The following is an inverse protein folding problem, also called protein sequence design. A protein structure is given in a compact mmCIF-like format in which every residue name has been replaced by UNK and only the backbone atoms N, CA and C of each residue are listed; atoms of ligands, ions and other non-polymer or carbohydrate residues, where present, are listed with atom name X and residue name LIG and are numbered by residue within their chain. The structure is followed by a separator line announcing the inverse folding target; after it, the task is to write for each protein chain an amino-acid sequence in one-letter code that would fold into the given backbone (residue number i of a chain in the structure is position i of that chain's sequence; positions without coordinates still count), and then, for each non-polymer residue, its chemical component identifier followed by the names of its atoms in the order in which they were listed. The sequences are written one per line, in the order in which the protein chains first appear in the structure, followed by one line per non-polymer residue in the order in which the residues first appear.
data_IF_814102845731
#
_entry.id   IF_814102845731
#
_cell.length_a   1.000
_cell.length_b   1.000
_cell.length_c   1.000
_cell.angle_alpha   90.00
_cell.angle_beta   90.00
_cell.angle_gamma   90.00
#
_symmetry.space_group_name_H-M   'P 1'
#
loop_
_entity.id
_entity.type
_entity.pdbx_description
1 polymer ?
#
# COMPACT_ATOMS: atom_id res chain seq x y z
N UNK A 1 -17.96 12.36 -4.42
CA UNK A 1 -16.67 13.62 -5.03
C UNK A 1 -15.91 13.49 -3.86
N UNK A 2 -14.96 13.66 -4.01
CA UNK A 2 -14.02 14.06 -3.02
C UNK A 2 -12.20 14.08 -3.84
N UNK A 3 -11.51 14.61 -3.20
CA UNK A 3 -9.55 15.13 -3.56
C UNK A 3 -9.43 13.42 -3.13
N UNK A 4 -8.55 13.18 -3.42
CA UNK A 4 -7.49 12.00 -3.45
C UNK A 4 -5.84 12.31 -4.13
N UNK A 5 -5.15 12.07 -2.66
CA UNK A 5 -4.23 12.44 -3.02
C UNK A 5 -2.83 10.97 -3.26
N UNK A 6 -1.90 11.24 -4.22
CA UNK A 6 -0.68 10.48 -4.68
C UNK A 6 0.61 11.46 -3.81
N UNK A 7 0.99 10.91 -3.12
CA UNK A 7 2.40 11.59 -2.37
C UNK A 7 3.58 10.86 -2.88
N UNK A 8 4.02 11.96 -3.69
CA UNK A 8 5.53 10.89 -4.62
C UNK A 8 6.62 11.95 -3.54
N UNK A 9 6.74 11.55 -2.45
CA UNK A 9 8.11 12.00 -1.97
C UNK A 9 8.97 11.08 -1.31
N UNK A 10 10.10 11.27 -1.24
CA UNK A 10 11.66 10.86 -0.60
C UNK A 10 11.27 10.17 0.57
N UNK A 11 12.21 9.26 1.19
CA UNK A 11 11.34 8.32 2.57
C UNK A 11 13.07 9.36 3.49
N UNK A 12 12.28 9.81 4.90
CA UNK A 12 13.82 9.61 5.24
C UNK A 12 14.70 8.67 5.42
N UNK A 13 15.78 8.07 4.70
CA UNK A 13 16.44 6.98 4.93
C UNK A 13 17.25 6.46 5.93
N UNK A 14 16.44 5.27 6.26
CA UNK A 14 16.85 4.45 7.92
C UNK A 14 16.61 5.40 9.28
N UNK A 15 15.51 6.16 8.70
CA UNK A 15 14.92 6.97 10.36
C UNK A 15 13.79 6.92 10.13
N UNK A 16 12.83 5.81 10.97
CA UNK A 16 11.78 5.54 10.65
C UNK A 16 10.61 6.94 11.21
N UNK A 17 11.11 7.12 12.89
CA UNK A 17 10.44 8.35 13.56
C UNK A 17 10.77 9.98 12.22
N UNK A 18 11.69 10.07 11.71
CA UNK A 18 11.88 11.13 11.00
C UNK A 18 10.56 10.86 9.74
N UNK A 19 10.92 9.84 8.82
CA UNK A 19 9.68 9.29 8.51
C UNK A 19 8.50 9.87 8.53
N UNK A 20 7.79 9.30 9.97
CA UNK A 20 6.77 9.54 10.42
C UNK A 20 6.57 11.10 10.09
N UNK A 21 7.25 11.33 10.94
CA UNK A 21 7.47 13.22 10.82
C UNK A 21 6.97 13.58 9.45
N UNK A 22 7.48 13.30 8.77
CA UNK A 22 7.43 13.75 6.98
C UNK A 22 6.32 13.39 6.26
N UNK A 23 5.62 12.06 6.97
CA UNK A 23 4.45 12.08 6.50
C UNK A 23 3.33 12.57 7.33
N UNK A 24 3.59 12.99 8.16
CA UNK A 24 2.64 14.02 9.12
C UNK A 24 2.74 15.41 8.83
N UNK A 25 3.58 15.82 7.82
CA UNK A 25 3.75 17.15 7.27
C UNK A 25 3.07 17.03 5.96
N UNK A 26 3.44 15.84 5.07
CA UNK A 26 2.79 15.53 3.72
C UNK A 26 0.44 15.63 3.98
N UNK A 27 0.59 15.42 5.13
CA UNK A 27 -1.27 14.67 5.57
C UNK A 27 -1.93 16.36 5.69
N UNK A 28 -0.43 16.67 6.39
CA UNK A 28 -1.32 18.41 6.90
C UNK A 28 -1.16 18.93 5.37
N UNK A 29 -0.45 19.23 4.38
CA UNK A 29 -0.20 19.76 3.36
C UNK A 29 -1.20 19.28 2.25
N UNK A 30 -1.92 18.04 2.37
CA UNK A 30 -2.56 17.52 1.35
C UNK A 30 -4.54 17.88 1.92
N UNK A 31 -4.20 18.01 3.10
CA UNK A 31 -5.58 18.40 3.84
C UNK A 31 -5.83 19.65 3.61
N UNK A 32 -5.01 20.77 3.52
CA UNK A 32 -4.85 22.27 2.77
C UNK A 32 -5.40 21.99 1.11
N UNK A 33 -5.40 21.30 0.20
CA UNK A 33 -5.66 20.88 -0.71
C UNK A 33 -7.12 20.26 -0.61
N UNK A 34 -7.34 20.03 0.25
CA UNK A 34 -9.63 19.64 0.44
C UNK A 34 -9.39 17.94 0.36
N UNK A 35 -7.98 17.58 0.37
CA UNK A 35 -7.89 15.66 0.23
C UNK A 35 -8.60 15.16 0.99
N UNK A 36 -8.94 13.89 1.00
CA UNK A 36 -9.66 13.00 2.13
C UNK A 36 -9.08 11.77 2.23
N UNK A 37 -8.03 11.47 1.50
CA UNK A 37 -7.32 10.12 1.13
C UNK A 37 -5.65 10.65 0.92
N UNK A 38 -5.21 10.07 1.58
CA UNK A 38 -3.94 10.49 1.27
C UNK A 38 -3.13 8.95 1.15
N UNK A 39 -2.03 8.69 0.48
CA UNK A 39 -1.28 7.23 -0.16
C UNK A 39 0.11 7.88 -0.61
N UNK A 40 0.54 6.81 0.28
CA UNK A 40 2.30 6.75 0.52
C UNK A 40 2.79 5.77 -0.17
N UNK A 41 4.23 5.78 -0.83
CA UNK A 41 5.02 4.08 -1.05
C UNK A 41 4.31 3.56 -0.49
N UNK A 42 5.11 2.18 -0.62
CA UNK A 42 5.81 0.94 -0.78
C UNK A 42 6.98 1.89 0.25
N UNK A 43 6.92 0.89 1.75
CA UNK A 43 7.93 0.71 2.49
C UNK A 43 8.09 2.45 2.89
N UNK A 44 7.71 3.22 2.96
CA UNK A 44 8.03 4.81 3.33
C UNK A 44 8.71 4.59 4.52
N UNK A 45 8.50 3.95 5.22
CA UNK A 45 8.62 3.92 6.92
C UNK A 45 9.98 2.35 6.99
N UNK A 46 11.23 2.42 6.61
CA UNK A 46 11.78 3.39 6.67
C UNK A 46 12.78 3.63 5.68
N UNK A 47 12.09 3.32 4.73
CA UNK A 47 12.97 2.99 3.41
C UNK A 47 12.75 1.47 3.03
N UNK A 48 12.93 1.50 1.51
CA UNK A 48 13.34 0.53 0.95
C UNK A 48 14.79 0.32 1.35
N UNK A 49 15.24 -1.70 1.62
CA UNK A 49 16.29 -2.10 1.69
C UNK A 49 16.84 -1.98 0.43
N UNK A 50 17.35 -1.18 -0.09
CA UNK A 50 18.13 -1.08 -1.50
C UNK A 50 19.04 -1.56 -1.53
N UNK A 51 19.95 -2.05 -0.02
CA UNK A 51 21.76 -2.10 -0.27
C UNK A 51 21.40 -3.75 -0.48
N UNK A 52 20.48 -4.52 -0.40
CA UNK A 52 20.16 -5.88 -0.78
C UNK A 52 20.86 -6.06 -2.20
N UNK A 53 20.53 -4.91 -3.22
CA UNK A 53 20.76 -4.74 -4.19
C UNK A 53 22.22 -4.62 -4.82
N UNK A 54 23.23 -4.18 -3.81
CA UNK A 54 24.46 -3.63 -3.94
C UNK A 54 25.16 -3.58 -2.58
N UNK A 55 25.24 -4.47 -2.08
CA UNK A 55 25.78 -5.38 -1.02
C UNK A 55 26.21 -6.84 -1.07
N UNK A 56 27.59 -7.34 -0.87
CA UNK A 56 27.50 -9.16 -0.57
C UNK A 56 27.17 -8.95 0.64
N UNK A 57 25.95 -10.06 0.72
CA UNK A 57 25.56 -10.80 1.95
C UNK A 57 26.54 -10.89 3.49
N UNK A 58 27.99 -11.34 2.90
CA UNK A 58 29.06 -11.82 4.14
C UNK A 58 29.51 -10.39 4.62
N UNK A 59 29.30 -8.94 3.60
CA UNK A 59 29.95 -7.83 4.10
C UNK A 59 29.87 -7.42 5.58
N UNK A 60 31.07 -6.76 6.06
CA UNK A 60 30.17 -5.83 7.14
C UNK A 60 29.39 -4.77 6.75
N UNK A 61 29.51 -4.04 5.71
CA UNK A 61 28.27 -3.38 5.43
C UNK A 61 27.11 -3.59 5.14
N UNK A 62 26.92 -4.71 4.70
CA UNK A 62 25.38 -5.83 4.70
C UNK A 62 24.91 -5.66 5.76
N UNK A 63 25.86 -6.43 7.18
CA UNK A 63 25.35 -7.17 8.09
C UNK A 63 25.04 -5.95 9.23
N UNK A 64 26.05 -4.50 8.80
CA UNK A 64 25.33 -3.37 9.86
C UNK A 64 24.34 -2.64 8.92
N UNK A 65 23.91 -2.35 7.71
CA UNK A 65 22.83 -2.02 7.73
C UNK A 65 21.57 -2.75 7.65
N UNK A 66 21.66 -3.91 7.35
CA UNK A 66 20.68 -4.96 7.76
C UNK A 66 20.34 -4.90 9.28
N UNK A 67 21.09 -4.81 10.09
CA UNK A 67 20.90 -4.00 11.55
C UNK A 67 19.76 -3.28 11.68
N UNK A 68 20.48 -1.83 11.15
CA UNK A 68 19.79 -0.71 11.12
C UNK A 68 18.51 -0.72 10.60
N UNK A 69 18.35 -1.67 9.62
CA UNK A 69 16.98 -1.50 8.72
C UNK A 69 16.36 -2.34 9.67
N UNK A 70 16.52 -3.47 10.32
CA UNK A 70 15.90 -4.09 11.38
C UNK A 70 15.76 -2.88 12.55
N UNK A 71 16.22 -2.61 13.27
CA UNK A 71 16.32 -1.71 14.04
C UNK A 71 15.34 -0.40 13.86
N UNK A 72 15.26 0.05 12.79
CA UNK A 72 14.33 1.01 12.20
C UNK A 72 13.02 0.50 11.42
N UNK A 73 12.63 -1.09 11.81
CA UNK A 73 11.42 -1.45 11.59
C UNK A 73 10.51 -1.47 12.29
N UNK A 74 9.31 -0.59 12.59
CA UNK A 74 8.37 0.05 13.57
C UNK A 74 7.28 -1.05 14.27
N UNK A 75 6.98 -0.89 15.16
CA UNK A 75 5.50 -2.14 15.79
C UNK A 75 4.38 -1.14 15.13
N UNK A 76 3.28 -1.84 15.36
CA UNK A 76 2.01 -1.43 15.32
C UNK A 76 1.04 -2.35 16.23
N UNK A 77 0.40 -1.25 16.91
CA UNK A 77 0.77 0.62 17.13
C UNK A 77 1.74 0.52 17.78
N UNK A 78 3.08 1.59 17.28
CA UNK A 78 4.20 2.11 17.90
C UNK A 78 4.49 3.34 18.08
N UNK A 79 5.33 4.00 18.47
CA UNK A 79 5.58 5.76 18.50
C UNK A 79 5.48 6.26 16.75
N UNK A 80 5.93 5.57 15.77
CA UNK A 80 5.54 6.31 14.34
C UNK A 80 4.21 6.21 14.04
N UNK A 81 3.37 5.05 14.26
CA UNK A 81 1.91 5.00 14.19
C UNK A 81 1.08 6.44 15.01
N UNK A 82 1.56 6.43 15.91
CA UNK A 82 0.69 7.51 17.04
C UNK A 82 0.94 8.82 16.48
N UNK A 83 2.36 9.04 15.96
CA UNK A 83 2.62 10.68 15.34
C UNK A 83 2.06 10.59 13.62
N UNK A 84 1.70 9.44 12.99
CA UNK A 84 0.52 9.58 12.06
C UNK A 84 -0.66 9.37 12.29
N UNK A 85 -1.24 8.66 13.48
CA UNK A 85 -2.60 8.79 13.91
C UNK A 85 -2.76 10.14 14.09
N UNK A 86 -1.70 11.20 15.04
CA UNK A 86 -2.24 12.57 15.59
C UNK A 86 -2.36 13.21 14.35
N UNK A 87 -1.58 13.33 13.20
CA UNK A 87 -1.89 14.20 11.63
C UNK A 87 -2.97 13.45 11.72
N UNK A 88 -3.61 12.40 11.28
CA UNK A 88 -4.78 11.96 10.59
C UNK A 88 -5.87 12.68 11.35
N UNK A 89 -5.82 12.29 13.04
CA UNK A 89 -6.98 13.03 13.90
C UNK A 89 -7.25 14.86 13.48
N UNK A 90 -5.69 15.47 13.11
CA UNK A 90 -6.13 16.82 13.50
C UNK A 90 -6.00 17.23 11.89
N UNK A 91 -6.36 16.58 11.27
CA UNK A 91 -6.64 17.04 9.73
C UNK A 91 -7.93 16.33 8.91
N UNK A 92 -8.27 15.44 9.68
CA UNK A 92 -9.69 14.66 9.45
C UNK A 92 -9.18 13.71 8.42
N UNK A 93 -7.70 13.26 7.71
CA UNK A 93 -7.30 12.67 6.92
C UNK A 93 -7.79 10.97 7.25
N UNK A 94 -8.00 9.94 5.40
CA UNK A 94 -7.69 8.67 5.76
C UNK A 94 -6.53 8.53 4.77
N UNK A 95 -5.52 7.58 5.56
CA UNK A 95 -3.93 7.69 5.38
C UNK A 95 -4.24 5.92 4.82
N UNK A 96 -3.12 5.60 3.51
CA UNK A 96 -2.96 4.33 3.37
C UNK A 96 -0.94 4.76 3.19
N UNK A 97 0.11 3.98 4.29
CA UNK A 97 0.95 4.12 4.20
C UNK A 97 1.93 2.64 3.87
N UNK A 98 2.91 2.70 3.25
CA UNK A 98 3.86 1.43 3.71
C UNK A 98 4.44 1.57 4.40
N UNK A 99 4.79 0.52 5.19
CA UNK A 99 6.24 0.39 6.30
C UNK A 99 6.95 -0.99 6.28
N UNK A 100 8.02 -1.10 7.09
CA UNK A 100 8.23 -2.03 7.14
C UNK A 100 7.92 -2.47 8.53
N UNK A 101 7.11 -3.59 8.78
CA UNK A 101 6.58 -3.89 10.22
C UNK A 101 7.43 -4.68 10.89
N UNK A 102 7.57 -4.46 12.34
CA UNK A 102 8.15 -5.88 13.09
C UNK A 102 7.25 -6.39 14.15
N UNK A 103 6.71 -7.32 13.82
CA UNK A 103 5.70 -8.04 15.23
C UNK A 103 6.47 -7.52 16.91
N UNK A 104 5.84 -7.33 17.95
CA UNK A 104 6.63 -7.49 19.16
C UNK A 104 7.21 -8.11 19.22
N UNK A 105 8.99 -8.95 19.93
CA UNK A 105 9.66 -9.54 19.99
C UNK A 105 9.57 -10.61 18.81
N UNK A 106 9.56 -10.36 17.64
CA UNK A 106 9.94 -11.45 16.13
C UNK A 106 11.23 -10.51 15.96
N UNK A 107 11.70 -11.61 14.88
CA UNK A 107 13.07 -11.23 14.27
C UNK A 107 12.62 -11.18 12.60
N UNK A 108 11.29 -11.42 12.61
CA UNK A 108 10.34 -11.72 10.92
C UNK A 108 10.22 -10.13 10.97
N UNK A 109 10.28 -9.47 9.93
CA UNK A 109 9.85 -8.33 9.05
C UNK A 109 8.64 -8.75 8.33
N UNK A 110 8.00 -7.67 7.79
CA UNK A 110 7.07 -7.26 7.39
C UNK A 110 7.04 -6.49 6.45
N UNK A 111 6.71 -6.31 5.18
CA UNK A 111 6.47 -4.90 3.55
C UNK A 111 4.68 -4.97 4.53
N UNK A 112 4.38 -3.91 4.84
CA UNK A 112 3.13 -3.77 5.42
C UNK A 112 2.54 -2.59 5.02
N UNK A 113 1.17 -2.57 4.36
CA UNK A 113 0.42 -1.15 4.14
C UNK A 113 -0.67 -1.36 5.47
N UNK A 114 -0.73 0.14 5.65
CA UNK A 114 -1.33 0.52 6.92
C UNK A 114 -2.27 1.60 6.48
N UNK A 115 -3.45 1.57 7.10
CA UNK A 115 -4.32 2.55 6.97
C UNK A 115 -4.85 3.02 8.40
N UNK A 116 -4.81 4.37 8.21
CA UNK A 116 -5.34 5.31 9.03
C UNK A 116 -6.98 5.95 8.54
N UNK A 117 -7.55 5.53 9.32
CA UNK A 117 -8.95 6.26 9.94
C UNK A 117 -8.69 8.27 10.06
N UNK A 118 -9.91 8.84 9.76
CA UNK A 118 -9.87 10.41 10.05
C UNK A 118 -9.57 10.89 11.35
N UNK A 119 -10.05 9.98 12.51
CA UNK A 119 -10.12 9.55 13.57
C UNK A 119 -8.68 9.56 14.37
N UNK A 120 -7.84 9.08 13.16
CA UNK A 120 -6.28 8.24 13.70
C UNK A 120 -6.45 6.78 14.15
N UNK A 121 -7.82 6.39 14.35
CA UNK A 121 -7.43 4.72 14.00
C UNK A 121 -7.28 3.72 13.05
N UNK A 122 -6.53 2.74 13.38
CA UNK A 122 -6.11 2.00 12.29
C UNK A 122 -7.07 1.17 12.01
N UNK A 123 -7.53 1.34 10.88
CA UNK A 123 -8.51 0.57 10.36
C UNK A 123 -8.06 -0.58 9.84
N UNK A 124 -6.93 -0.89 9.16
CA UNK A 124 -6.54 -2.14 9.22
C UNK A 124 -4.67 -2.09 8.63
N UNK A 125 -4.89 -3.35 8.23
CA UNK A 125 -3.47 -3.86 7.64
C UNK A 125 -3.41 -4.60 6.77
N UNK A 126 -2.25 -4.52 5.64
CA UNK A 126 -2.39 -5.51 4.72
C UNK A 126 -1.08 -5.86 5.07
N UNK A 127 -0.42 -7.26 4.98
CA UNK A 127 1.14 -7.66 4.69
C UNK A 127 0.93 -8.43 3.25
N UNK A 128 2.18 -7.91 2.82
CA UNK A 128 2.40 -8.27 1.48
C UNK A 128 2.54 -9.90 1.66
N UNK A 129 1.24 -10.66 0.64
CA UNK A 129 1.93 -11.84 0.47
C UNK A 129 2.86 -12.54 0.09
N UNK A 130 3.51 -11.50 -0.83
CA UNK A 130 4.81 -12.60 -1.43
C UNK A 130 5.64 -11.05 -2.14
N UNK A 131 6.70 -11.11 -1.11
CA UNK A 131 7.93 -10.17 -1.30
C UNK A 131 8.41 -10.68 -2.31
N UNK A 132 8.53 -9.86 -3.50
CA UNK A 132 9.27 -9.89 -4.57
C UNK A 132 11.22 -10.00 -4.84
N UNK A 133 11.28 -11.39 -5.43
CA UNK A 133 13.18 -11.55 -5.51
C UNK A 133 13.78 -11.31 -4.33
N UNK A 134 14.53 -10.66 -3.91
CA UNK A 134 15.08 -10.61 -3.00
C UNK A 134 14.95 -9.55 -2.06
N UNK A 135 13.78 -9.19 -1.87
CA UNK A 135 13.28 -9.00 -0.42
C UNK A 135 12.59 -9.93 0.09
N UNK A 136 12.23 -11.34 0.04
CA UNK A 136 12.48 -12.53 0.33
C UNK A 136 13.23 -12.82 1.38
N UNK A 137 14.23 -12.09 1.49
CA UNK A 137 15.75 -12.37 2.29
C UNK A 137 15.18 -11.24 3.30
N UNK A 138 14.51 -9.96 3.09
CA UNK A 138 14.48 -9.11 4.40
C UNK A 138 12.94 -9.22 4.66
N UNK A 139 12.04 -9.87 4.05
CA UNK A 139 10.16 -9.95 4.36
C UNK A 139 10.00 -11.24 4.50
N UNK A 140 9.23 -11.36 5.81
CA UNK A 140 8.29 -12.97 5.41
C UNK A 140 7.18 -12.16 5.05
N UNK A 141 6.37 -13.69 4.23
CA UNK A 141 4.84 -13.53 3.43
C UNK A 141 4.12 -13.46 4.51
N UNK A 142 3.01 -12.55 4.10
CA UNK A 142 1.69 -12.41 4.42
C UNK A 142 1.03 -13.75 4.48
N UNK A 143 0.28 -13.95 5.39
CA UNK A 143 -0.81 -15.35 5.60
C UNK A 143 -2.00 -14.99 4.40
N UNK A 144 -2.43 -13.78 4.07
CA UNK A 144 -3.98 -13.55 3.54
C UNK A 144 -4.66 -13.48 4.79
N UNK A 145 -4.75 -13.04 5.59
CA UNK A 145 -5.75 -12.80 6.75
C UNK A 145 -5.72 -10.97 6.71
N UNK A 146 -4.91 -10.54 6.45
CA UNK A 146 -4.79 -8.90 6.04
C UNK A 146 -5.65 -8.73 4.37
N UNK A 147 -5.86 -9.40 4.15
CA UNK A 147 -6.48 -9.19 2.23
C UNK A 147 -7.51 -8.90 2.89
N UNK A 148 -7.74 -7.55 2.76
CA UNK A 148 -9.10 -6.95 2.95
C UNK A 148 -9.27 -5.22 2.75
N UNK A 149 -9.97 -4.79 2.49
CA UNK A 149 -11.13 -3.50 2.14
C UNK A 149 -11.33 -2.75 3.74
N UNK A 150 -11.19 -1.53 3.69
CA UNK A 150 -11.42 -0.77 4.83
C UNK A 150 -12.68 0.33 4.37
N UNK A 151 -13.95 0.14 5.12
CA UNK A 151 -14.51 1.25 4.69
C UNK A 151 -13.92 2.29 5.52
N UNK A 152 -14.37 3.65 4.67
CA UNK A 152 -14.28 5.17 4.75
C UNK A 152 -15.81 5.75 5.09
N UNK A 153 -15.55 7.10 5.21
CA UNK A 153 -16.90 7.90 4.97
C UNK A 153 -17.06 7.94 3.28
N UNK A 154 -16.15 7.97 2.81
CA UNK A 154 -16.46 8.55 1.49
C UNK A 154 -16.30 6.87 0.38
N UNK A 155 -15.71 5.81 0.43
CA UNK A 155 -15.52 5.22 -0.62
C UNK A 155 -14.77 3.79 0.34
N UNK A 156 -15.07 2.41 -0.12
CA UNK A 156 -14.52 1.19 0.26
C UNK A 156 -13.03 1.32 -0.78
N UNK A 157 -12.11 1.45 0.43
CA UNK A 157 -10.56 1.02 -0.11
C UNK A 157 -9.78 -0.08 0.42
N UNK A 158 -9.18 -0.42 -0.74
CA UNK A 158 -8.21 -1.85 -0.52
C UNK A 158 -6.96 -1.38 -1.47
N UNK A 159 -6.36 -2.31 -1.03
CA UNK A 159 -5.06 -2.27 -2.21
C UNK A 159 -4.33 -3.52 -1.84
N UNK A 160 -3.01 -3.63 -2.83
CA UNK A 160 -2.01 -4.54 -3.17
C UNK A 160 -0.81 -3.56 -3.17
N UNK A 161 0.26 -4.16 -2.53
CA UNK A 161 1.96 -3.62 -2.60
C UNK A 161 2.90 -4.47 -3.76
N UNK A 162 3.02 -3.47 -4.24
CA UNK A 162 3.43 -3.53 -5.34
C UNK A 162 3.37 -4.92 -6.77
N UNK A 163 4.47 -5.56 -6.85
CA UNK A 163 3.86 -6.80 -7.66
C UNK A 163 3.03 -8.01 -7.20
N UNK A 164 2.52 -7.98 -6.31
CA UNK A 164 1.26 -8.58 -5.51
C UNK A 164 -0.25 -7.87 -6.95
N UNK A 165 -0.15 -7.29 -7.37
CA UNK A 165 -0.81 -6.38 -8.46
C UNK A 165 -0.96 -6.88 -9.69
N UNK A 166 -0.09 -8.06 -9.68
CA UNK A 166 -0.11 -8.87 -10.39
C UNK A 166 -0.50 -10.51 -10.14
N UNK A 167 -0.90 -10.11 -9.49
CA UNK A 167 -1.66 -11.83 -8.70
C UNK A 167 -3.36 -11.42 -8.91
N UNK A 168 -4.18 -12.47 -9.96
CA UNK A 168 -5.32 -12.44 -10.03
C UNK A 168 -6.06 -12.52 -9.22
N UNK A 169 -5.78 -13.68 -8.22
CA UNK A 169 -6.77 -14.03 -7.16
C UNK A 169 -7.06 -12.99 -5.73
N UNK A 170 -5.70 -12.45 -5.81
CA UNK A 170 -5.70 -11.36 -4.72
C UNK A 170 -6.24 -10.32 -4.94
N UNK A 171 -6.35 -9.60 -6.31
CA UNK A 171 -7.63 -8.14 -7.10
C UNK A 171 -8.90 -9.07 -6.69
N UNK A 172 -9.12 -10.09 -7.22
CA UNK A 172 -10.52 -10.71 -6.79
C UNK A 172 -10.94 -10.73 -5.81
N UNK A 173 -10.15 -11.49 -4.60
CA UNK A 173 -10.66 -11.23 -2.73
C UNK A 173 -10.96 -9.50 -2.76
N UNK A 174 -10.15 -8.62 -3.42
CA UNK A 174 -10.45 -7.38 -2.79
C UNK A 174 -12.39 -6.78 -3.20
N UNK A 175 -11.93 -7.43 -5.03
CA UNK A 175 -13.45 -6.93 -5.80
C UNK A 175 -14.34 -7.24 -4.97
N UNK A 176 -14.78 -8.81 -4.61
CA UNK A 176 -15.92 -9.44 -3.81
C UNK A 176 -15.78 -8.41 -2.14
N UNK A 177 -15.18 -7.92 -1.85
CA UNK A 177 -15.37 -7.30 -0.89
C UNK A 177 -16.04 -5.32 -0.96
N UNK A 178 -16.50 -5.66 -2.35
CA UNK A 178 -16.90 -3.72 -2.91
C UNK A 178 -15.98 -2.71 -2.88
N UNK A 179 -14.48 -3.24 -3.50
CA UNK A 179 -13.50 -2.04 -3.61
C UNK A 179 -13.78 -0.50 -4.47
N UNK A 180 -14.00 0.27 -4.08
CA UNK A 180 -14.25 1.49 -5.55
C UNK A 180 -12.94 2.46 -5.53
N UNK A 181 -11.82 1.98 -4.61
CA UNK A 181 -10.62 2.75 -4.81
C UNK A 181 -9.77 1.63 -4.66
N UNK A 182 -8.73 1.11 -5.23
CA UNK A 182 -7.23 0.46 -5.44
C UNK A 182 -6.08 1.39 -5.05
N UNK A 183 -5.24 0.93 -3.76
CA UNK A 183 -4.06 1.83 -3.88
C UNK A 183 -3.51 0.79 -4.08
N UNK A 184 -2.40 1.24 -4.81
CA UNK A 184 -0.79 0.06 -5.45
C UNK A 184 0.07 0.95 -5.08
N UNK A 185 0.88 1.11 -3.85
CA UNK A 185 2.08 1.52 -3.32
C UNK A 185 3.07 0.60 -3.84
N UNK A 186 4.10 1.02 -4.45
CA UNK A 186 5.41 0.67 -4.99
C UNK A 186 6.83 1.28 -5.31
N UNK A 187 7.55 0.59 -5.68
CA UNK A 187 8.51 1.23 -5.79
C UNK A 187 8.93 2.20 -7.06
N UNK A 188 8.93 1.71 -8.39
CA UNK A 188 9.09 2.24 -9.26
C UNK A 188 8.01 1.85 -10.28
N UNK A 189 6.57 2.40 -10.52
CA UNK A 189 5.58 2.06 -11.19
C UNK A 189 5.74 2.73 -12.68
N UNK A 190 7.00 3.70 -13.20
CA UNK A 190 7.23 4.41 -14.74
C UNK A 190 7.30 3.13 -15.56
N UNK A 191 6.93 1.89 -15.20
CA UNK A 191 7.17 1.00 -16.42
C UNK A 191 5.91 0.61 -17.41
N UNK A 192 6.06 1.06 -18.46
CA UNK A 192 4.77 0.45 -19.21
C UNK A 192 4.02 -0.91 -18.64
N UNK A 193 4.73 -1.57 -18.21
CA UNK A 193 4.15 -2.99 -17.43
C UNK A 193 3.20 -2.40 -16.64
N UNK A 194 4.29 -1.80 -16.12
CA UNK A 194 3.08 -1.63 -14.56
C UNK A 194 1.65 -0.67 -14.77
N UNK A 195 2.38 0.27 -15.20
CA UNK A 195 0.88 1.26 -16.18
C UNK A 195 -0.25 0.50 -16.65
N UNK A 196 0.09 -0.83 -17.61
CA UNK A 196 -0.88 -1.70 -18.39
C UNK A 196 -1.45 -2.52 -17.34
N UNK A 197 -0.75 -2.48 -16.16
CA UNK A 197 -1.69 -3.38 -14.89
C UNK A 197 -2.72 -2.64 -14.14
N UNK A 198 -2.21 -1.25 -14.11
CA UNK A 198 -2.68 -0.39 -13.65
C UNK A 198 -4.35 0.01 -13.73
N UNK A 199 -4.11 0.43 -15.43
CA UNK A 199 -5.50 -0.02 -16.55
C UNK A 199 -5.97 -0.74 -16.75
N UNK A 200 -5.32 -2.14 -16.66
CA UNK A 200 -5.90 -3.53 -16.67
C UNK A 200 -7.14 -3.65 -14.80
N UNK A 201 -6.31 -2.81 -13.97
CA UNK A 201 -7.10 -3.11 -12.55
C UNK A 201 -8.46 -2.21 -12.92
N UNK A 202 -7.86 -1.39 -13.25
CA UNK A 202 -8.91 -0.03 -13.31
C UNK A 202 -10.08 -0.31 -13.79
N UNK A 203 -9.91 -1.18 -15.17
CA UNK A 203 -10.84 -1.61 -16.06
C UNK A 203 -11.52 -3.12 -15.79
N UNK A 204 -10.86 -4.03 -15.04
CA UNK A 204 -11.63 -4.98 -14.61
C UNK A 204 -12.72 -5.17 -13.27
N UNK A 205 -11.89 -4.12 -12.61
CA UNK A 205 -12.57 -3.37 -11.20
C UNK A 205 -13.52 -2.47 -11.22
N UNK A 206 -13.55 -1.98 -12.13
CA UNK A 206 -14.54 -0.59 -12.37
C UNK A 206 -14.45 0.16 -11.36
N UNK A 207 -12.80 0.72 -10.83
CA UNK A 207 -12.63 1.52 -9.80
C UNK A 207 -11.30 2.59 -9.69
N UNK A 208 -11.61 3.13 -9.32
CA UNK A 208 -10.28 4.45 -8.98
C UNK A 208 -8.95 3.41 -8.65
N UNK A 209 -7.90 4.16 -9.56
CA UNK A 209 -6.66 3.73 -9.24
C UNK A 209 -5.45 4.43 -8.74
N UNK A 210 -4.86 4.47 -7.19
CA UNK A 210 -3.59 5.36 -7.22
C UNK A 210 -2.36 4.90 -7.11
N UNK A 211 -1.61 4.47 -7.81
CA UNK A 211 -0.50 4.28 -8.18
C UNK A 211 0.61 5.17 -7.32
N UNK A 212 1.57 4.62 -6.54
CA UNK A 212 2.35 5.47 -5.63
C UNK A 212 3.58 4.65 -5.79
N UNK A 213 4.51 5.78 -6.66
CA UNK A 213 6.10 5.49 -6.61
C UNK A 213 6.95 5.91 -5.54
N UNK A 214 7.87 5.47 -4.82
CA UNK A 214 9.06 5.89 -4.34
C UNK A 214 9.62 6.23 -5.12
N UNK A 215 10.09 7.86 -4.41
CA UNK A 215 10.99 8.54 -5.27
C UNK A 215 12.59 8.42 -4.19
N UNK A 216 13.60 8.17 -4.82
CA UNK A 216 14.69 8.34 -4.02
C UNK A 216 16.14 8.40 -4.97
N UNK A 217 16.97 9.43 -4.09
CA UNK A 217 18.33 9.87 -4.99
C UNK A 217 19.43 9.43 -4.08
N UNK A 218 20.44 9.53 -4.88
CA UNK A 218 21.62 9.25 -3.70
C UNK A 218 21.76 10.52 -2.72
N UNK A 219 21.36 11.39 -3.33
CA UNK A 219 21.29 12.65 -1.79
C UNK A 219 20.79 12.55 -1.25
N UNK A 220 19.55 11.69 -1.33
CA UNK A 220 19.00 11.45 -0.42
C UNK A 220 19.29 10.56 1.13
N UNK A 221 20.13 10.10 0.83
CA UNK A 221 20.82 8.95 1.92
C UNK A 221 21.78 10.03 2.51
N UNK A 222 21.56 9.08 3.85
CA UNK A 222 22.56 9.67 4.98
C UNK A 222 23.76 9.48 5.00
N UNK A 223 24.70 10.88 5.19
CA UNK A 223 25.89 10.94 5.06
C UNK A 223 27.06 9.39 5.24
N UNK A 224 26.68 8.65 6.15
CA UNK A 224 27.39 7.73 6.34
C UNK A 224 27.01 6.34 5.21
N UNK A 225 26.08 6.18 5.02
CA UNK A 225 25.38 5.68 3.59
C UNK A 225 25.81 5.70 2.50
N UNK A 226 25.67 7.38 2.60
CA UNK A 226 26.63 7.62 0.99
C UNK A 226 27.94 7.35 1.11
N UNK A 227 28.74 7.23 2.07
CA UNK A 227 30.19 7.82 2.14
C UNK A 227 30.42 5.95 1.98
N UNK A 228 29.74 5.00 1.66
CA UNK A 228 29.78 3.67 1.54
C UNK A 228 30.07 3.37 0.18
N UNK A 229 30.24 4.54 -0.62
CA UNK A 229 29.94 4.18 -1.98
C UNK A 229 29.27 3.32 -3.17
N UNK A 230 28.28 2.71 -2.30
CA UNK A 230 27.25 1.67 -3.03
C UNK A 230 26.50 1.56 -4.37
N UNK A 231 26.71 2.94 -4.23
CA UNK A 231 25.55 3.80 -5.21
C UNK A 231 26.05 5.15 -6.20
N UNK A 232 26.27 5.46 -7.27
CA UNK A 232 27.15 6.27 -8.06
C UNK A 232 26.45 7.65 -7.80
N UNK A 233 27.25 8.62 -7.60
CA UNK A 233 26.94 9.92 -7.42
C UNK A 233 26.11 10.94 -8.06
N UNK A 234 24.68 10.72 -7.19
CA UNK A 234 23.87 11.90 -8.72
C UNK A 234 22.95 10.83 -8.75
N UNK A 235 23.11 9.00 -8.64
CA UNK A 235 22.31 8.25 -9.50
C UNK A 235 20.71 8.58 -8.47
N UNK A 236 19.65 8.25 -9.31
CA UNK A 236 18.30 8.09 -9.49
C UNK A 236 18.09 6.70 -8.73
N UNK A 237 17.85 6.15 -7.48
CA UNK A 237 17.94 5.23 -6.71
C UNK A 237 16.02 4.37 -7.37
N UNK A 238 14.88 5.36 -7.30
CA UNK A 238 13.82 5.18 -7.30
C UNK A 238 13.23 6.24 -8.10
N UNK A 239 12.55 6.40 -9.20
CA UNK A 239 12.24 7.28 -10.13
C UNK A 239 10.48 7.74 -9.84
N UNK A 240 10.43 7.42 -8.91
CA UNK A 240 9.01 7.71 -8.73
C UNK A 240 8.14 7.15 -9.67
N UNK A 241 7.04 7.89 -10.59
CA UNK A 241 6.27 7.14 -11.87
C UNK A 241 4.31 7.03 -10.87
N UNK A 242 4.50 8.13 -9.96
CA UNK A 242 2.94 7.84 -9.49
C UNK A 242 2.01 8.19 -10.46
N UNK A 243 0.80 7.40 -10.82
CA UNK A 243 -0.74 8.20 -11.28
C UNK A 243 -1.58 7.51 -10.65
N UNK A 244 -2.71 8.35 -10.96
CA UNK A 244 -4.28 8.66 -10.57
C UNK A 244 -4.99 8.15 -11.92
N UNK A 245 -5.59 6.76 -11.90
CA UNK A 245 -6.57 6.13 -12.61
C UNK A 245 -7.88 6.44 -12.17
N UNK A 246 -8.91 6.83 -13.30
CA UNK A 246 -10.35 6.48 -13.20
C UNK A 246 -10.84 4.96 -13.53
N UNK A 247 -12.12 4.79 -13.37
CA UNK A 247 -12.69 3.55 -13.80
C UNK A 247 -12.93 2.98 -14.66
N UNK A 248 -12.51 4.24 -15.66
CA UNK A 248 -12.83 3.95 -17.28
C UNK A 248 -11.11 3.98 -18.09
N UNK A 249 -9.97 3.37 -17.05
CA UNK A 249 -8.57 3.56 -17.22
C UNK A 249 -7.76 4.09 -17.41
N UNK A 250 -8.45 5.82 -17.97
CA UNK A 250 -7.98 6.82 -17.82
C UNK A 250 -7.14 7.38 -17.05
N UNK A 251 -5.52 7.78 -17.13
CA UNK A 251 -4.72 8.35 -16.50
C UNK A 251 -5.26 10.14 -16.29
N UNK A 252 -5.72 10.10 -14.92
CA UNK A 252 -6.38 11.61 -14.73
C UNK A 252 -4.93 12.28 -13.87
N UNK A 253 -4.02 11.91 -13.31
CA UNK A 253 -3.00 12.39 -12.80
C UNK A 253 -1.54 11.87 -13.22
N UNK A 254 -0.57 12.04 -13.86
CA UNK A 254 0.78 11.80 -13.93
C UNK A 254 0.55 11.09 -15.11
N UNK A 255 1.63 10.20 -15.49
CA UNK A 255 2.79 9.66 -14.51
C UNK A 255 3.61 11.16 -14.09
N UNK A 256 4.22 11.08 -12.91
CA UNK A 256 5.37 11.52 -12.26
C UNK A 256 6.82 11.13 -12.32
N UNK A 257 7.55 11.63 -13.34
CA UNK A 257 8.91 11.18 -13.13
C UNK A 257 9.71 11.53 -12.91
N UNK A 258 10.60 11.20 -12.03
CA UNK A 258 12.08 11.96 -11.37
C UNK A 258 11.97 13.24 -10.70
N UNK A 259 10.64 13.70 -10.18
CA UNK A 259 10.10 14.51 -9.75
C UNK A 259 9.20 14.54 -8.38
N UNK A 260 10.11 15.22 -6.88
CA UNK A 260 8.54 15.39 -5.80
C UNK A 260 7.68 16.04 -6.02
N UNK A 261 6.80 15.28 -5.69
CA UNK A 261 5.39 16.09 -6.27
C UNK A 261 3.99 15.02 -5.35
N UNK A 262 3.35 16.08 -5.20
CA UNK A 262 1.65 15.49 -5.07
C UNK A 262 0.65 15.23 -6.13
N UNK A 263 0.55 14.79 -6.52
CA UNK A 263 -0.60 14.38 -7.86
C UNK A 263 -1.84 14.48 -6.80
N UNK A 264 -3.06 15.13 -7.53
CA UNK A 264 -4.42 15.24 -7.35
C UNK A 264 -5.44 15.11 -8.02
N UNK A 265 -6.31 14.02 -7.88
CA UNK A 265 -7.64 13.66 -8.84
C UNK A 265 -8.91 14.11 -7.70
N UNK A 266 -9.96 14.45 -8.45
CA UNK A 266 -10.92 14.02 -7.78
C UNK A 266 -12.00 13.08 -7.98
N UNK A 267 -11.85 12.34 -6.97
CA UNK A 267 -12.25 11.07 -7.26
C UNK A 267 -13.97 10.86 -7.23
N UNK A 268 -14.76 10.53 -8.22
CA UNK A 268 -16.31 10.58 -8.20
C UNK A 268 -16.83 8.78 -7.83
N UNK A 269 -16.93 8.68 -6.38
CA UNK A 269 -17.83 7.06 -6.30
C UNK A 269 -19.05 6.96 -7.60
N UNK A 270 -20.04 7.91 -7.79
CA UNK A 270 -20.64 7.75 -8.79
C UNK A 270 -20.25 6.84 -10.36
N UNK A 271 -19.03 7.58 -10.38
CA UNK A 271 -18.53 6.91 -11.82
C UNK A 271 -18.17 5.53 -11.61
N UNK A 272 -17.37 4.66 -10.50
CA UNK A 272 -17.45 3.44 -10.11
C UNK A 272 -18.81 2.52 -10.07
N UNK A 273 -19.87 3.13 -9.78
CA UNK A 273 -21.44 2.67 -10.01
C UNK A 273 -21.20 2.60 -11.27
N UNK A 274 -21.43 4.02 -12.13
CA UNK A 274 -21.67 4.14 -13.26
C UNK A 274 -21.55 2.66 -14.07
N UNK A 275 -19.67 2.71 -14.08
CA UNK A 275 -18.89 1.88 -14.81
C UNK A 275 -18.96 0.30 -14.43
N UNK A 276 -19.30 0.05 -13.68
CA UNK A 276 -19.95 -1.31 -12.59
C UNK A 276 -21.21 -1.75 -13.37
N UNK A 277 -22.30 -0.97 -13.50
CA UNK A 277 -23.36 -1.66 -14.45
C UNK A 277 -22.98 -1.61 -15.83
N UNK A 278 -22.08 -1.76 -16.75
CA UNK A 278 -21.85 -2.44 -17.66
C UNK A 278 -20.69 -3.73 -17.98
N UNK A 279 -19.93 -3.43 -16.65
CA UNK A 279 -19.49 -5.08 -16.30
C UNK A 279 -19.15 -4.86 -14.80
N UNK A 280 -19.08 -5.74 -14.23
CA UNK A 280 -18.94 -6.48 -12.78
C UNK A 280 -18.75 -7.57 -12.49
N UNK A 281 -17.03 -7.52 -12.45
CA UNK A 281 -16.25 -9.02 -12.52
C UNK A 281 -16.93 -10.12 -11.32
N UNK A 282 -17.14 -9.57 -10.44
CA UNK A 282 -17.99 -10.09 -9.15
C UNK A 282 -19.13 -9.86 -9.43
N UNK A 283 -20.13 -8.92 -9.94
CA UNK A 283 -21.53 -8.86 -9.63
C UNK A 283 -22.01 -9.95 -10.92
N UNK A 284 -22.46 -9.42 -12.14
CA UNK A 284 -23.13 -9.79 -13.10
C UNK A 284 -22.62 -10.67 -14.09
N UNK A 285 -21.10 -10.51 -13.87
CA UNK A 285 -19.92 -11.76 -14.68
C UNK A 285 -19.18 -12.60 -13.69
N UNK A 286 -19.52 -12.29 -12.55
CA UNK A 286 -18.79 -13.47 -11.66
C UNK A 286 -19.44 -15.04 -11.87
N UNK A 287 -20.12 -15.18 -12.46
CA UNK A 287 -20.77 -16.81 -12.90
C UNK A 287 -20.54 -17.30 -11.50
N UNK A 288 -20.73 -17.44 -10.35
CA UNK A 288 -21.03 -18.69 -9.27
C UNK A 288 -21.72 -19.87 -9.12
N UNK A 289 -22.17 -19.73 -10.38
CA UNK A 289 -22.40 -21.10 -11.08
C UNK A 289 -21.93 -22.07 -11.54
N UNK A 290 -20.49 -21.20 -12.08
CA UNK A 290 -19.52 -21.93 -12.83
C UNK A 290 -17.86 -22.19 -11.53
N UNK A 291 -17.68 -21.05 -10.89
CA UNK A 291 -16.68 -20.56 -10.45
C UNK A 291 -16.53 -20.24 -8.62
N UNK A 292 -15.70 -20.95 -8.12
CA UNK A 292 -15.82 -20.87 -6.87
C UNK A 292 -14.20 -19.94 -6.50
N UNK A 293 -13.81 -19.49 -5.20
CA UNK A 293 -13.08 -18.69 -4.86
C UNK A 293 -12.77 -19.04 -3.57
N UNK A 294 -11.61 -19.26 -2.73
CA UNK A 294 -11.48 -19.97 -1.99
C UNK A 294 -10.33 -18.92 -1.14
N UNK A 295 -10.13 -18.79 0.01
CA UNK A 295 -9.05 -17.88 0.47
C UNK A 295 -8.91 -19.16 2.13
N UNK A 296 -8.06 -19.54 2.46
CA UNK A 296 -7.30 -20.53 3.53
C UNK A 296 -8.47 -21.75 3.37
N UNK A 297 -8.66 -22.27 2.55
CA UNK A 297 -10.17 -23.08 2.56
C UNK A 297 -11.96 -22.82 3.16
N UNK A 298 -11.49 -21.25 3.01
CA UNK A 298 -13.07 -20.34 3.19
C UNK A 298 -13.21 -20.51 1.86
N UNK A 299 -14.86 -20.40 1.10
CA UNK A 299 -15.16 -19.95 0.15
C UNK A 299 -15.43 -18.89 0.26
N UNK A 300 -15.05 -17.61 -0.82
CA UNK A 300 -14.93 -16.58 -1.35
C UNK A 300 -16.34 -16.37 -2.20
N UNK A 301 -17.14 -15.52 -1.81
CA UNK A 301 -18.49 -15.40 -2.90
C UNK A 301 -18.17 -14.81 -3.74
N UNK A 302 -18.55 -15.04 -5.21
CA UNK A 302 -18.22 -14.15 -6.36
C UNK A 302 -19.63 -13.33 -6.61
N UNK A 303 -20.52 -13.26 -6.03
CA UNK A 303 -21.47 -12.10 -6.29
C UNK A 303 -21.89 -11.62 -4.83
N UNK A 304 -21.90 -10.22 -4.94
CA UNK A 304 -22.32 -9.20 -3.73
C UNK A 304 -24.53 -9.13 -4.33
N UNK A 305 -24.80 -9.23 -2.94
CA UNK A 305 -26.08 -9.23 -2.90
C UNK A 305 -26.27 -8.80 -1.58
N UNK A 306 -27.65 -8.39 -1.83
CA UNK A 306 -28.66 -8.24 -0.53
C UNK A 306 -28.61 -8.53 0.45
N UNK A 307 -28.45 -10.13 0.33
CA UNK A 307 -28.26 -11.46 1.19
C UNK A 307 -26.83 -11.64 1.63
N UNK A 308 -25.97 -11.02 0.82
CA UNK A 308 -24.06 -11.65 1.18
C UNK A 308 -23.93 -11.74 2.89
N UNK A 309 -23.77 -12.69 2.82
CA UNK A 309 -23.25 -13.15 4.39
C UNK A 309 -22.07 -12.32 4.62
N UNK A 310 -21.27 -11.75 3.88
CA UNK A 310 -20.16 -10.89 4.05
C UNK A 310 -20.17 -10.19 5.32
N UNK A 311 -21.29 -9.77 6.16
CA UNK A 311 -21.07 -9.44 7.38
C UNK A 311 -21.34 -10.31 8.59
N UNK A 312 -21.68 -11.75 8.09
CA UNK A 312 -21.15 -12.70 9.18
C UNK A 312 -20.27 -13.26 8.84
N UNK A 313 -19.40 -13.44 7.32
CA UNK A 313 -18.01 -13.70 6.74
C UNK A 313 -16.66 -12.89 7.68
N UNK A 314 -17.03 -11.56 7.75
CA UNK A 314 -16.15 -11.06 8.37
C UNK A 314 -16.06 -11.07 9.92
N UNK A 315 -17.06 -11.75 10.37
CA UNK A 315 -17.20 -12.18 12.12
C UNK A 315 -16.10 -13.45 12.46
N UNK A 316 -16.31 -14.22 10.83
CA UNK A 316 -15.77 -15.77 10.73
C UNK A 316 -14.36 -16.06 9.87
N UNK A 317 -14.19 -15.39 9.15
CA UNK A 317 -13.49 -15.81 8.68
C UNK A 317 -12.01 -14.98 9.24
N UNK A 318 -12.16 -14.02 9.91
CA UNK A 318 -11.16 -13.11 10.14
C UNK A 318 -10.29 -12.81 11.83
N UNK A 319 -11.64 -13.56 12.67
CA UNK A 319 -11.55 -14.15 13.75
C UNK A 319 -10.23 -15.21 13.98
N UNK A 320 -8.76 -14.33 14.30
CA UNK A 320 -7.64 -15.43 14.76
C UNK A 320 -8.32 -16.11 15.77
N UNK A 321 -7.68 -17.62 16.01
CA UNK A 321 -8.65 -18.50 17.10
C UNK A 321 -7.62 -17.48 18.14
N UNK A 322 -8.08 -17.35 19.80
CA UNK A 322 -7.31 -16.94 20.88
C UNK A 322 -6.60 -17.91 20.87
N UNK A 323 -6.37 -19.53 20.39
CA UNK A 323 -5.80 -20.54 20.72
C UNK A 323 -4.02 -20.43 20.05
N UNK A 324 -3.64 -19.19 19.27
CA UNK A 324 -2.62 -18.97 18.74
C UNK A 324 -1.77 -17.51 19.23
N UNK A 325 -2.45 -16.76 20.08
CA UNK A 325 -2.14 -15.87 21.11
C UNK A 325 -1.27 -15.99 22.47
N UNK A 326 -1.44 -17.76 22.52
CA UNK A 326 -0.46 -18.15 23.76
C UNK A 326 0.21 -19.22 23.65
N UNK A 327 1.74 -18.76 22.89
CA UNK A 327 2.52 -19.91 22.42
C UNK A 327 3.80 -19.02 22.02
#
# INVERSE_FOLDING_TARGET
MGIVAAIQTPPIYLDSMACAQRAAERIAEVAEHGAWLAVFPETFIPGDPLYHDYTAPDSEHFKALERRFAEQAITVPGPETECIAAACRAHHMTVAIGVTERPARAGTLYNTLLYFGPDGMILGRHRKLMPTFNERMVWGMGDGTTLRTIETPHAVVGGLICWENFMPLARTVLYTQGEQIHVAPTLNPGSERWLSAMRQIANEGRMWVISVGCLMRESDLPPDVAALGLFEKGAVLNAGGSAILNPNSEIVAGPAQGVETILYAEADMAETLYAKRTFDAVGHYGRSDLFGLTLRGVEIPLQIGDSSPMTQMSDHVWRVPQSVAEG
#
